data_IF_254345646732
#
_entry.id   IF_254345646732
#
_cell.length_a   1.000
_cell.length_b   1.000
_cell.length_c   1.000
_cell.angle_alpha   90.00
_cell.angle_beta   90.00
_cell.angle_gamma   90.00
#
_symmetry.space_group_name_H-M   'P 1'
#
loop_
_entity.id
_entity.type
_entity.pdbx_description
1 polymer ?
#
# COMPACT_ATOMS: atom_id res chain seq x y z
N UNK A 1 12.79 2.00 -18.48
CA UNK A 1 12.52 -0.08 -18.45
C UNK A 1 12.87 0.11 -16.45
N UNK A 2 14.31 0.14 -15.93
CA UNK A 2 15.01 -0.31 -14.74
C UNK A 2 13.84 -0.34 -13.81
N UNK A 3 13.05 1.24 -13.48
CA UNK A 3 12.26 1.23 -12.32
C UNK A 3 10.84 0.68 -12.75
N UNK A 4 10.38 0.05 -13.39
CA UNK A 4 9.28 -0.26 -14.01
C UNK A 4 9.18 -2.07 -13.20
N UNK A 5 10.47 -2.81 -13.30
CA UNK A 5 10.96 -4.14 -12.96
C UNK A 5 11.47 -4.06 -11.59
N UNK A 6 11.30 -2.76 -11.15
CA UNK A 6 12.30 -2.50 -9.37
C UNK A 6 10.74 -2.47 -8.73
N UNK A 7 9.84 -2.12 -9.82
CA UNK A 7 8.76 -1.40 -8.52
C UNK A 7 7.49 -2.52 -9.12
N UNK A 8 7.55 -3.41 -9.92
CA UNK A 8 7.08 -4.26 -10.44
C UNK A 8 7.68 -5.71 -9.50
N UNK A 9 8.55 -5.71 -9.33
CA UNK A 9 9.32 -6.91 -8.51
C UNK A 9 8.65 -6.70 -6.86
N UNK A 10 9.38 -5.30 -6.41
CA UNK A 10 8.68 -5.39 -5.15
C UNK A 10 7.18 -5.76 -4.71
N UNK A 11 6.12 -5.29 -5.75
CA UNK A 11 4.82 -5.39 -5.68
C UNK A 11 4.68 -7.18 -5.56
N UNK A 12 5.15 -8.03 -6.27
CA UNK A 12 5.19 -9.15 -6.59
C UNK A 12 5.76 -10.15 -5.33
N UNK A 13 6.72 -9.66 -4.67
CA UNK A 13 7.13 -10.08 -3.72
C UNK A 13 6.44 -9.83 -2.20
N UNK A 14 6.35 -8.24 -2.31
CA UNK A 14 5.33 -8.16 -1.38
C UNK A 14 4.17 -9.12 -0.99
N UNK A 15 3.38 -8.92 -2.27
CA UNK A 15 2.50 -9.73 -2.12
C UNK A 15 2.55 -11.21 -2.04
N UNK A 16 3.48 -11.65 -2.71
CA UNK A 16 4.11 -13.12 -1.84
C UNK A 16 4.15 -13.33 -0.13
N UNK A 17 4.90 -12.14 0.38
CA UNK A 17 4.94 -12.29 1.92
C UNK A 17 3.07 -12.49 2.26
N UNK A 18 2.70 -11.49 2.10
CA UNK A 18 1.39 -10.94 2.20
C UNK A 18 0.16 -12.65 2.10
N UNK A 19 0.45 -13.20 1.13
CA UNK A 19 -0.33 -14.71 0.70
C UNK A 19 -0.15 -15.73 1.76
N UNK A 20 1.41 -15.86 2.12
CA UNK A 20 1.65 -16.87 2.62
C UNK A 20 0.99 -16.46 4.13
N UNK A 21 1.27 -15.42 4.85
CA UNK A 21 0.30 -14.91 5.87
C UNK A 21 -1.00 -15.32 6.21
N UNK A 22 -1.55 -15.10 5.25
CA UNK A 22 -2.99 -14.67 4.91
C UNK A 22 -3.25 -16.31 4.53
N UNK A 23 -2.49 -17.60 4.27
CA UNK A 23 -2.92 -18.75 3.81
C UNK A 23 -3.06 -19.70 5.32
N UNK A 24 -1.95 -18.79 6.24
CA UNK A 24 -1.60 -19.32 7.55
C UNK A 24 -3.09 -19.53 8.62
N UNK A 25 -3.51 -18.26 7.96
CA UNK A 25 -4.76 -17.47 8.74
C UNK A 25 -6.39 -17.55 8.37
N UNK A 26 -6.55 -18.86 6.87
CA UNK A 26 -7.16 -19.32 6.48
C UNK A 26 -8.01 -18.44 5.32
N UNK A 27 -7.81 -17.34 5.32
CA UNK A 27 -7.96 -16.24 4.52
C UNK A 27 -7.28 -16.12 3.11
N UNK A 28 -7.39 -17.38 2.60
CA UNK A 28 -7.26 -17.46 1.01
C UNK A 28 -7.37 -16.06 -0.31
N UNK A 29 -8.50 -16.41 -0.11
CA UNK A 29 -9.16 -15.36 -1.51
C UNK A 29 -8.32 -13.71 -0.90
N UNK A 30 -8.46 -13.56 0.41
CA UNK A 30 -7.27 -12.18 0.74
C UNK A 30 -6.30 -12.49 0.58
N UNK A 31 -5.64 -13.18 0.32
CA UNK A 31 -4.12 -13.04 0.12
C UNK A 31 -3.80 -13.38 -1.35
N UNK A 32 -4.85 -14.02 -2.01
CA UNK A 32 -4.67 -13.87 -3.47
C UNK A 32 -4.96 -12.90 -4.12
N UNK A 33 -5.91 -12.11 -3.59
CA UNK A 33 -6.62 -10.66 -3.83
C UNK A 33 -5.89 -9.47 -3.36
N UNK A 34 -5.16 -9.46 -2.64
CA UNK A 34 -4.45 -8.69 -1.72
C UNK A 34 -3.87 -7.48 -2.33
N UNK A 35 -3.91 -6.22 -2.40
CA UNK A 35 -3.57 -5.03 -3.34
C UNK A 35 -2.97 -5.62 -4.84
N UNK A 36 -4.10 -6.11 -5.83
CA UNK A 36 -4.07 -6.09 -7.17
C UNK A 36 -4.48 -5.10 -7.63
N UNK A 37 -5.07 -4.09 -6.64
CA UNK A 37 -4.90 -2.60 -7.31
C UNK A 37 -3.76 -1.45 -7.62
N UNK A 38 -2.77 -2.21 -7.13
CA UNK A 38 -0.88 -1.11 -7.32
C UNK A 38 -0.57 -1.80 -8.93
N UNK A 39 -1.65 -2.59 -9.34
CA UNK A 39 -1.17 -3.01 -10.96
C UNK A 39 -1.76 -1.85 -11.66
N UNK A 40 -2.82 -0.89 -11.24
CA UNK A 40 -3.56 -0.03 -12.16
C UNK A 40 -2.92 0.74 -12.08
N UNK A 41 -2.75 1.44 -13.92
CA UNK A 41 -1.91 2.86 -14.23
C UNK A 41 -1.88 3.80 -12.77
N UNK A 42 -3.21 4.01 -12.48
CA UNK A 42 -3.22 5.15 -11.13
C UNK A 42 -2.82 4.93 -9.67
N UNK A 43 -2.22 3.96 -9.86
CA UNK A 43 -1.31 3.52 -8.88
C UNK A 43 0.00 3.02 -9.00
N UNK A 44 0.15 2.42 -9.96
CA UNK A 44 1.52 1.79 -10.26
C UNK A 44 2.76 2.88 -10.60
N UNK A 45 2.30 4.19 -11.86
CA UNK A 45 2.82 4.27 -12.52
C UNK A 45 3.49 5.77 -11.38
N UNK A 46 2.37 6.35 -9.94
CA UNK A 46 2.98 7.36 -9.18
C UNK A 46 3.42 5.87 -7.62
N UNK A 47 3.39 5.47 -7.66
CA UNK A 47 4.23 4.99 -6.06
C UNK A 47 5.33 4.17 -7.48
N UNK A 48 5.42 3.79 -8.58
CA UNK A 48 7.02 3.56 -9.31
C UNK A 48 7.80 5.04 -9.41
N UNK A 49 7.52 5.87 -9.76
CA UNK A 49 8.10 7.19 -9.61
C UNK A 49 8.52 7.83 -8.34
N UNK A 50 7.60 7.48 -7.13
CA UNK A 50 8.06 8.44 -5.95
C UNK A 50 9.06 6.91 -5.49
N UNK A 51 9.20 5.85 -5.93
CA UNK A 51 10.29 5.02 -5.05
C UNK A 51 11.55 4.69 -5.74
N UNK A 52 11.27 4.84 -7.04
CA UNK A 52 12.33 4.41 -7.63
C UNK A 52 12.45 5.72 -9.36
N UNK A 53 11.64 6.36 -9.61
CA UNK A 53 11.77 7.47 -10.40
C UNK A 53 13.43 8.36 -9.85
N UNK A 54 13.61 9.18 -10.59
CA UNK A 54 14.52 10.06 -10.70
C UNK A 54 14.31 11.96 -10.99
N UNK A 55 13.39 11.86 -10.66
CA UNK A 55 13.00 13.55 -10.62
C UNK A 55 13.34 14.28 -9.85
N UNK A 56 14.24 15.17 -10.12
CA UNK A 56 14.58 16.26 -9.06
C UNK A 56 13.34 17.28 -8.54
N UNK A 57 13.53 16.96 -6.94
CA UNK A 57 12.06 17.64 -6.18
C UNK A 57 11.53 17.14 -5.67
N UNK A 58 11.36 15.77 -6.13
CA UNK A 58 10.40 14.32 -5.38
C UNK A 58 11.57 13.79 -4.26
N UNK A 59 11.09 14.23 -2.89
CA UNK A 59 11.82 13.68 -1.79
C UNK A 59 12.23 12.60 -2.12
N UNK A 60 13.19 12.06 -1.89
CA UNK A 60 13.92 10.76 -1.83
C UNK A 60 12.57 9.86 -0.83
N UNK A 61 11.83 8.65 -2.15
CA UNK A 61 10.56 8.12 -1.64
C UNK A 61 10.80 7.35 0.19
N UNK A 62 12.57 7.40 0.03
CA UNK A 62 12.83 6.90 1.83
C UNK A 62 14.00 7.97 2.10
N UNK A 63 14.15 8.44 3.31
CA UNK A 63 15.20 9.16 4.18
C UNK A 63 16.45 8.18 3.95
N UNK A 64 17.46 8.26 4.37
CA UNK A 64 18.81 7.91 4.96
C UNK A 64 18.54 6.46 5.88
N UNK A 65 17.75 6.43 6.35
CA UNK A 65 17.43 5.39 7.02
C UNK A 65 16.41 4.19 6.54
N UNK A 66 15.87 4.61 5.67
CA UNK A 66 14.99 3.84 5.02
C UNK A 66 13.09 4.25 5.35
N UNK A 67 13.24 5.35 6.46
CA UNK A 67 11.88 5.46 6.76
C UNK A 67 11.42 6.83 5.31
N UNK A 68 10.11 6.57 4.70
CA UNK A 68 9.23 7.22 4.33
C UNK A 68 8.57 8.29 4.99
N UNK A 69 7.71 9.76 4.88
CA UNK A 69 7.28 10.03 5.64
C UNK A 69 5.54 10.51 5.22
N UNK A 70 4.81 9.56 5.73
CA UNK A 70 3.18 9.20 4.78
C UNK A 70 2.55 10.77 4.88
N UNK A 71 2.81 11.64 5.90
CA UNK A 71 2.08 12.87 6.17
C UNK A 71 2.38 13.66 5.49
N UNK A 72 3.52 14.27 4.53
CA UNK A 72 3.75 14.90 3.49
C UNK A 72 4.69 14.44 2.82
N UNK A 73 4.93 13.73 1.57
CA UNK A 73 5.81 13.35 0.63
C UNK A 73 6.53 14.33 -0.27
N UNK A 74 5.53 15.84 -0.54
CA UNK A 74 5.90 16.41 -1.49
C UNK A 74 5.64 16.24 -3.12
N UNK A 75 4.81 14.78 -3.14
CA UNK A 75 4.55 14.41 -4.28
C UNK A 75 2.68 14.13 -4.34
N UNK A 76 2.23 15.24 -4.76
CA UNK A 76 0.28 15.16 -4.94
C UNK A 76 0.45 13.96 -5.69
N UNK A 77 0.77 13.48 -6.70
CA UNK A 77 0.67 11.87 -7.55
C UNK A 77 0.69 11.20 -7.05
N UNK A 78 1.53 10.58 -6.16
CA UNK A 78 1.79 9.60 -4.86
C UNK A 78 0.81 9.40 -3.89
N UNK A 79 0.71 11.03 -3.63
CA UNK A 79 -0.21 11.11 -2.43
C UNK A 79 -1.65 10.74 -2.99
N UNK A 80 -2.24 11.29 -4.13
CA UNK A 80 -3.32 10.77 -4.73
C UNK A 80 -3.70 9.43 -5.00
N UNK A 81 -2.35 8.53 -5.48
CA UNK A 81 -2.49 7.15 -5.19
C UNK A 81 -2.33 6.26 -4.10
N UNK A 82 -2.04 7.05 -2.93
CA UNK A 82 -1.55 6.43 -1.72
C UNK A 82 -3.45 6.44 -1.43
N UNK A 83 -4.07 7.75 -1.58
CA UNK A 83 -5.09 7.40 -1.30
C UNK A 83 -6.28 6.85 -1.95
N UNK A 84 -6.02 6.53 -3.26
CA UNK A 84 -6.73 5.52 -4.20
C UNK A 84 -6.43 3.74 -3.79
N UNK A 85 -5.12 3.76 -3.58
CA UNK A 85 -5.19 2.40 -2.72
C UNK A 85 -5.84 2.12 -1.35
N UNK A 86 -5.62 3.18 -0.34
CA UNK A 86 -6.13 2.72 0.88
C UNK A 86 -7.66 2.65 0.55
N UNK A 87 -8.38 3.46 -0.23
CA UNK A 87 -10.07 2.94 -0.63
C UNK A 87 -10.56 2.21 -1.49
N UNK A 88 -9.63 1.56 -2.00
CA UNK A 88 -9.68 0.15 -2.52
C UNK A 88 -9.31 -0.86 -2.36
N UNK A 89 -8.59 -1.08 -1.26
CA UNK A 89 -8.25 -2.25 -0.31
C UNK A 89 -8.75 -2.35 0.86
N UNK A 90 -9.96 -2.84 1.60
CA UNK A 90 -10.82 -3.07 2.35
C UNK A 90 -9.82 -3.15 3.83
N UNK A 91 -8.46 -3.80 3.31
CA UNK A 91 -7.45 -4.38 4.83
C UNK A 91 -6.89 -3.10 5.50
N UNK A 92 -6.79 -1.80 4.59
CA UNK A 92 -6.28 -0.23 5.03
C UNK A 92 -7.70 -0.01 5.93
N UNK A 93 -7.48 0.46 7.58
CA UNK A 93 -8.36 0.93 8.42
C UNK A 93 -9.42 2.34 7.48
N UNK A 94 -8.76 3.07 6.75
CA UNK A 94 -8.62 4.14 6.12
C UNK A 94 -9.80 4.43 5.52
N UNK A 95 -10.11 2.83 4.84
CA UNK A 95 -11.20 2.76 4.03
C UNK A 95 -13.04 2.60 4.82
N UNK A 96 -12.54 2.54 5.93
CA UNK A 96 -13.42 2.26 7.07
C UNK A 96 -14.08 3.66 7.69
N UNK A 97 -13.23 4.60 7.10
CA UNK A 97 -13.49 5.99 7.33
C UNK A 97 -14.25 6.85 6.43
N UNK A 98 -15.12 7.53 7.05
CA UNK A 98 -15.62 8.44 5.68
C UNK A 98 -16.26 9.97 5.94
N UNK A 99 -15.50 10.56 5.94
CA UNK A 99 -15.18 11.95 5.92
C UNK A 99 -16.49 12.46 5.54
N UNK A 100 -17.65 13.20 6.11
CA UNK A 100 -18.89 14.24 5.64
C UNK A 100 -18.43 15.12 5.13
N UNK A 101 -19.73 15.60 4.45
CA UNK A 101 -19.27 16.94 4.06
C UNK A 101 -19.66 18.24 5.19
N UNK A 102 -20.00 18.25 6.68
CA UNK A 102 -20.04 18.90 7.08
C UNK A 102 -18.65 18.89 8.39
N UNK A 103 -17.75 18.05 8.10
CA UNK A 103 -16.61 18.09 8.56
C UNK A 103 -16.14 16.94 9.74
N UNK A 104 -17.70 16.26 9.84
CA UNK A 104 -17.71 14.94 11.20
C UNK A 104 -17.63 13.80 10.14
N UNK A 105 -16.96 12.74 10.87
CA UNK A 105 -16.21 11.33 11.00
C UNK A 105 -17.14 10.31 11.26
N UNK A 106 -17.45 9.51 10.40
CA UNK A 106 -18.15 8.40 10.66
C UNK A 106 -16.95 7.24 10.32
N UNK A 107 -16.46 6.37 11.55
CA UNK A 107 -16.23 5.28 11.38
C UNK A 107 -17.40 4.07 11.53
N UNK A 108 -16.77 3.11 10.35
CA UNK A 108 -17.67 1.59 10.46
C UNK A 108 -16.99 0.62 10.65
N UNK A 109 -17.33 -1.02 11.29
CA UNK A 109 -16.59 -1.19 11.62
C UNK A 109 -16.27 -2.38 10.54
N UNK A 110 -14.45 -2.60 11.04
CA UNK A 110 -13.91 -3.71 9.85
C UNK A 110 -14.06 -4.80 10.43
N UNK A 111 -14.70 -5.24 8.84
CA UNK A 111 -15.15 -7.11 8.95
C UNK A 111 -13.61 -7.88 9.59
N UNK A 112 -13.58 -8.87 10.15
CA UNK A 112 -12.64 -9.67 11.14
C UNK A 112 -11.89 -10.17 9.55
N UNK A 113 -12.02 -10.86 8.43
CA UNK A 113 -11.10 -10.72 7.40
C UNK A 113 -10.37 -10.04 7.01
N UNK A 114 -10.50 -8.54 6.91
CA UNK A 114 -9.98 -7.46 6.86
C UNK A 114 -8.60 -7.37 7.72
N UNK A 115 -9.41 -7.57 8.61
CA UNK A 115 -8.07 -7.05 10.32
C UNK A 115 -7.21 -7.58 10.35
N UNK A 116 -7.73 -9.33 9.82
CA UNK A 116 -6.58 -10.37 9.68
C UNK A 116 -5.83 -10.32 8.67
N UNK A 117 -6.53 -9.68 7.32
CA UNK A 117 -5.61 -9.38 6.02
C UNK A 117 -4.80 -8.40 6.30
N UNK A 118 -5.18 -7.29 7.27
CA UNK A 118 -4.11 -6.03 7.57
C UNK A 118 -2.94 -6.67 8.49
N UNK A 119 -3.06 -7.42 9.29
CA UNK A 119 -2.33 -8.10 10.12
C UNK A 119 -1.19 -8.38 9.85
N UNK A 120 -1.82 -9.03 8.48
CA UNK A 120 -1.39 -10.38 7.10
C UNK A 120 0.12 -9.45 6.95
N UNK A 121 -0.46 -7.99 6.00
CA UNK A 121 -0.19 -7.14 5.19
C UNK A 121 0.88 -6.57 6.57
N UNK A 122 1.08 -6.09 7.25
CA UNK A 122 2.28 -5.62 8.24
C UNK A 122 3.60 -6.71 8.45
N UNK A 123 2.91 -8.06 8.49
CA UNK A 123 4.23 -8.72 8.63
C UNK A 123 4.41 -9.09 7.51
N UNK A 124 4.35 -9.31 6.17
CA UNK A 124 4.51 -9.54 4.78
C UNK A 124 5.38 -8.05 4.63
N UNK A 125 5.34 -6.95 4.76
CA UNK A 125 5.91 -5.68 5.02
C UNK A 125 7.32 -5.57 5.95
N UNK A 126 7.23 -6.08 6.84
CA UNK A 126 8.20 -6.54 7.82
C UNK A 126 9.46 -7.81 7.36
N UNK A 127 8.96 -8.49 6.47
CA UNK A 127 9.59 -9.52 5.78
C UNK A 127 10.34 -8.83 4.74
N UNK A 128 9.57 -8.41 3.76
CA UNK A 128 10.08 -7.33 2.60
C UNK A 128 11.07 -6.65 2.78
N UNK A 129 11.06 -6.00 3.95
CA UNK A 129 12.19 -5.10 4.18
C UNK A 129 13.70 -5.61 4.98
N UNK A 130 13.51 -6.81 4.87
CA UNK A 130 15.37 -7.70 5.98
C UNK A 130 15.84 -8.10 4.27
N UNK A 131 15.34 -8.36 3.12
CA UNK A 131 15.80 -8.45 2.02
C UNK A 131 16.14 -7.39 1.01
#
# INVERSE_FOLDING_TARGET
>A
MKKYFQYLWYVIRHKWFVMRECFKQGIYWQGVTHDISKLLPSEFMPYMEHFYGSKIGISRGRDETGYYKPTDTGDKAFDFAWLLHQKRNKHHWQWWIRYNDDGRIAVFDMEECYVKEMICDWVGAGKDAVL
#
